data_IF_660487970419
#
_entry.id   IF_660487970419
#
_cell.length_a   1.000
_cell.length_b   1.000
_cell.length_c   1.000
_cell.angle_alpha   90.00
_cell.angle_beta   90.00
_cell.angle_gamma   90.00
#
_symmetry.space_group_name_H-M   'P 1'
#
loop_
_entity.id
_entity.type
_entity.pdbx_description
1 polymer ?
#
# COMPACT_ATOMS: atom_id res chain seq x y z
N UNK A 1 2.62 13.34 2.84
CA UNK A 1 1.38 14.65 4.00
C UNK A 1 -0.24 14.20 3.61
N UNK A 2 -0.95 14.19 4.28
CA UNK A 2 -2.09 14.13 4.49
C UNK A 2 -3.01 14.96 5.20
N UNK A 3 -4.24 15.30 4.31
CA UNK A 3 -5.00 16.21 4.53
C UNK A 3 -6.48 15.99 5.14
N UNK A 4 -6.66 16.31 6.20
CA UNK A 4 -8.38 16.09 7.04
C UNK A 4 -9.08 17.58 6.37
N UNK A 5 -9.43 17.33 6.80
CA UNK A 5 -11.28 18.75 6.14
C UNK A 5 -12.49 18.52 7.17
N UNK A 6 -12.43 18.61 8.02
CA UNK A 6 -13.86 18.39 8.77
C UNK A 6 -14.36 19.79 7.93
N UNK A 7 -15.61 19.64 6.79
CA UNK A 7 -16.86 20.33 6.09
C UNK A 7 -17.55 19.21 6.19
N UNK A 8 -18.29 20.09 7.09
CA UNK A 8 -19.40 19.79 7.84
C UNK A 8 -20.63 19.48 7.00
N UNK A 9 -20.61 21.25 5.89
CA UNK A 9 -21.47 21.15 4.63
C UNK A 9 -21.34 20.29 3.52
N UNK A 10 -20.05 19.97 3.32
CA UNK A 10 -19.75 19.46 2.21
C UNK A 10 -19.81 20.30 0.54
N UNK A 11 -19.46 21.13 0.89
CA UNK A 11 -19.62 22.56 0.02
C UNK A 11 -17.99 22.38 -0.94
N UNK A 12 -17.00 21.97 0.24
CA UNK A 12 -15.24 21.74 -0.41
C UNK A 12 -14.93 23.00 0.11
N UNK A 13 -15.25 23.71 0.60
CA UNK A 13 -14.38 25.09 1.10
C UNK A 13 -14.50 24.71 2.94
N UNK A 14 -13.01 25.59 3.17
CA UNK A 14 -13.34 25.50 4.94
C UNK A 14 -13.74 26.98 5.35
N UNK A 15 -15.68 26.86 5.87
CA UNK A 15 -16.37 27.54 6.99
C UNK A 15 -15.72 28.25 8.18
N UNK A 16 -16.71 29.41 8.33
CA UNK A 16 -15.83 29.63 9.94
C UNK A 16 -16.82 28.29 10.75
N UNK A 17 -15.97 27.77 11.05
CA UNK A 17 -16.25 26.43 12.52
C UNK A 17 -16.03 25.30 12.19
N UNK A 18 -15.06 25.19 10.83
CA UNK A 18 -14.85 24.25 9.72
C UNK A 18 -13.37 23.62 10.20
N UNK A 19 -12.96 22.99 10.06
CA UNK A 19 -11.44 22.93 10.53
C UNK A 19 -10.78 21.83 8.99
N UNK A 20 -9.76 22.17 8.33
CA UNK A 20 -8.35 21.49 8.09
C UNK A 20 -7.38 21.54 8.70
N UNK A 21 -6.61 20.18 8.42
CA UNK A 21 -5.46 19.94 9.14
C UNK A 21 -4.34 19.00 8.34
N UNK A 22 -2.90 19.64 8.20
CA UNK A 22 -1.98 18.81 7.32
C UNK A 22 -1.56 18.26 8.43
N UNK A 23 -1.21 16.89 7.78
CA UNK A 23 -0.20 15.74 8.39
C UNK A 23 0.96 15.41 7.70
N UNK A 24 2.14 15.87 7.94
CA UNK A 24 3.32 16.11 7.23
C UNK A 24 4.46 15.18 7.54
N UNK A 25 4.91 14.16 6.82
CA UNK A 25 5.76 13.05 7.02
C UNK A 25 7.27 14.11 6.64
N UNK A 26 8.57 13.76 7.00
CA UNK A 26 9.58 13.89 6.37
C UNK A 26 10.52 13.20 5.49
N UNK A 27 10.21 11.96 5.08
CA UNK A 27 10.73 10.74 4.65
C UNK A 27 12.24 10.89 4.94
N UNK A 28 13.39 10.47 4.06
CA UNK A 28 14.42 10.67 4.29
C UNK A 28 14.86 11.68 5.33
N UNK A 29 14.44 12.58 4.93
CA UNK A 29 14.73 13.86 6.00
C UNK A 29 15.00 13.67 7.80
N UNK A 30 14.03 12.70 8.07
CA UNK A 30 13.93 12.34 10.12
C UNK A 30 13.02 11.86 9.70
N UNK A 31 12.80 11.25 11.08
CA UNK A 31 11.51 10.41 11.70
C UNK A 31 10.72 10.99 12.87
N UNK A 32 10.19 12.13 12.45
CA UNK A 32 9.04 12.92 12.63
C UNK A 32 7.87 12.78 11.84
N UNK A 33 6.68 13.17 12.54
CA UNK A 33 5.26 13.45 11.67
C UNK A 33 5.38 15.01 12.59
N UNK A 34 4.69 15.70 11.95
CA UNK A 34 4.18 17.18 11.83
C UNK A 34 2.39 17.46 11.89
N UNK A 35 2.23 18.10 12.66
CA UNK A 35 0.70 18.37 12.10
C UNK A 35 -0.11 19.80 12.47
N UNK A 36 -0.40 20.37 11.67
CA UNK A 36 -0.54 21.92 11.19
C UNK A 36 -2.43 22.05 11.55
N UNK A 37 -2.89 22.65 11.91
CA UNK A 37 -4.18 23.72 11.66
C UNK A 37 -4.08 24.65 10.68
N UNK A 38 -4.54 24.48 9.48
CA UNK A 38 -4.52 25.38 8.36
C UNK A 38 -5.90 25.77 7.69
N UNK A 39 -6.41 25.87 8.84
CA UNK A 39 -8.37 26.13 8.63
C UNK A 39 -8.08 28.17 8.38
N UNK A 40 -6.81 28.64 8.88
CA UNK A 40 -6.75 29.69 8.08
C UNK A 40 -5.58 29.60 7.57
N UNK A 41 -5.53 30.00 6.05
CA UNK A 41 -4.46 29.75 5.24
C UNK A 41 -3.59 30.94 5.08
N UNK A 42 -3.58 31.87 5.69
CA UNK A 42 -2.98 33.47 6.15
C UNK A 42 -2.10 32.84 7.62
N UNK A 43 -2.96 31.91 8.40
CA UNK A 43 -2.62 31.75 9.50
C UNK A 43 -2.48 30.37 10.03
N UNK A 44 -1.65 30.08 9.56
CA UNK A 44 -1.52 28.20 9.79
C UNK A 44 -0.89 28.24 11.13
N UNK A 45 -0.84 27.17 12.32
CA UNK A 45 -1.21 27.02 13.51
C UNK A 45 -0.47 25.54 13.38
N UNK A 46 0.88 25.71 13.91
CA UNK A 46 1.17 24.35 14.96
C UNK A 46 0.33 23.80 15.69
N UNK A 47 0.36 22.58 15.53
CA UNK A 47 -0.76 22.03 16.38
C UNK A 47 -0.27 21.10 17.21
N UNK A 48 0.82 19.50 16.92
CA UNK A 48 1.50 18.68 17.71
C UNK A 48 3.05 17.89 16.72
N UNK A 49 3.97 17.80 17.32
CA UNK A 49 4.83 16.52 16.59
C UNK A 49 4.65 15.32 17.12
N UNK A 50 4.94 14.51 16.54
CA UNK A 50 5.56 13.22 16.77
C UNK A 50 6.98 13.13 16.89
N UNK A 51 7.79 13.02 17.53
CA UNK A 51 9.23 12.25 17.86
C UNK A 51 9.60 11.12 17.68
N UNK A 52 10.31 10.27 16.47
CA UNK A 52 10.56 9.32 16.67
C UNK A 52 12.04 8.87 17.11
N UNK A 53 11.97 7.40 17.59
CA UNK A 53 13.03 6.75 18.67
C UNK A 53 13.65 7.44 19.19
N UNK A 54 12.35 7.53 20.14
CA UNK A 54 11.60 8.13 21.71
C UNK A 54 10.57 7.82 21.90
N UNK A 55 10.74 7.77 23.50
CA UNK A 55 9.58 7.89 24.27
C UNK A 55 9.10 8.84 24.93
N UNK A 56 8.28 9.46 24.96
CA UNK A 56 7.90 11.43 25.16
C UNK A 56 6.67 10.98 26.33
N UNK A 57 6.85 12.03 26.94
CA UNK A 57 5.49 12.39 27.85
C UNK A 57 6.11 14.02 28.15
N UNK A 58 5.05 14.84 27.38
CA UNK A 58 4.73 16.22 26.75
C UNK A 58 3.67 16.36 27.61
N UNK A 59 3.98 17.19 28.75
CA UNK A 59 2.63 18.15 29.49
C UNK A 59 2.23 19.50 28.86
N UNK A 60 3.09 19.85 27.84
CA UNK A 60 2.52 20.97 27.29
C UNK A 60 2.17 20.90 25.46
N UNK A 61 1.59 19.45 25.68
CA UNK A 61 1.25 18.76 24.21
C UNK A 61 1.30 19.61 22.95
N UNK A 62 2.88 19.90 22.62
CA UNK A 62 3.47 19.94 21.38
C UNK A 62 4.25 19.46 21.01
N UNK A 63 4.50 17.85 21.78
CA UNK A 63 4.84 17.14 21.23
C UNK A 63 4.30 15.71 21.73
N UNK A 64 3.77 14.90 20.77
CA UNK A 64 3.20 13.61 21.42
C UNK A 64 3.16 12.62 22.68
N UNK A 65 2.44 12.53 23.13
CA UNK A 65 3.13 11.60 23.99
C UNK A 65 2.60 10.05 23.70
N UNK A 66 3.63 9.05 23.95
CA UNK A 66 3.58 7.77 23.36
C UNK A 66 4.87 7.47 23.21
N UNK A 67 5.34 5.95 23.04
CA UNK A 67 6.78 5.33 23.00
C UNK A 67 6.62 5.14 21.83
N UNK A 68 7.36 5.60 20.76
CA UNK A 68 7.75 5.82 19.52
C UNK A 68 8.66 5.24 19.00
N UNK A 69 9.77 4.34 20.17
CA UNK A 69 10.85 4.10 19.99
C UNK A 69 11.52 3.23 18.79
N UNK A 70 9.72 2.72 18.42
CA UNK A 70 10.09 1.73 16.64
C UNK A 70 9.74 2.79 15.21
N UNK A 71 9.55 4.06 15.48
CA UNK A 71 9.40 5.09 14.47
C UNK A 71 10.96 5.28 14.13
N UNK A 72 11.08 4.61 12.92
CA UNK A 72 12.26 5.30 12.06
C UNK A 72 11.85 6.62 10.58
N UNK A 73 12.72 6.38 9.87
CA UNK A 73 12.62 7.59 8.93
C UNK A 73 11.16 7.44 8.38
N UNK A 74 10.65 8.62 7.93
CA UNK A 74 8.91 9.07 7.90
C UNK A 74 8.85 8.61 6.53
N UNK A 75 8.87 7.68 6.46
CA UNK A 75 8.13 7.38 4.52
C UNK A 75 7.06 7.02 4.15
N UNK A 76 6.19 5.94 5.34
CA UNK A 76 4.96 5.90 5.53
C UNK A 76 4.24 7.45 5.29
N UNK A 77 3.21 7.49 4.27
CA UNK A 77 2.04 8.73 4.84
C UNK A 77 0.99 8.08 5.33
N UNK A 78 0.98 8.93 6.73
CA UNK A 78 -0.48 8.95 7.34
C UNK A 78 -1.63 8.74 6.86
N UNK A 79 -2.05 7.87 7.25
CA UNK A 79 -3.76 7.57 7.01
C UNK A 79 -4.84 8.22 7.71
N UNK A 80 -5.62 9.36 7.22
CA UNK A 80 -6.85 9.21 8.37
C UNK A 80 -8.28 8.38 8.19
N UNK A 81 -8.05 8.26 9.06
CA UNK A 81 -9.41 7.31 9.65
C UNK A 81 -10.49 7.62 11.14
N UNK A 82 -11.31 6.72 11.16
CA UNK A 82 -11.51 6.26 12.37
C UNK A 82 -12.00 5.04 12.98
N UNK A 83 -11.67 4.82 14.25
CA UNK A 83 -11.63 3.44 14.94
C UNK A 83 -12.63 4.01 16.53
N UNK A 84 -12.86 2.63 17.42
CA UNK A 84 -13.41 2.55 18.39
C UNK A 84 -12.40 2.41 19.12
N UNK A 85 -12.55 3.04 19.83
CA UNK A 85 -11.35 3.19 21.55
C UNK A 85 -12.33 3.36 23.06
N UNK A 86 -13.09 2.25 22.87
CA UNK A 86 -13.68 1.86 24.37
C UNK A 86 -15.24 2.05 24.05
N UNK A 87 -16.02 3.40 24.40
CA UNK A 87 -17.48 3.83 24.23
C UNK A 87 -17.74 4.82 22.88
N UNK A 88 -16.24 5.39 22.73
CA UNK A 88 -16.36 6.67 21.81
C UNK A 88 -15.42 6.17 20.33
N UNK A 89 -16.08 7.18 19.78
CA UNK A 89 -15.45 6.92 17.83
C UNK A 89 -14.31 7.70 18.25
N UNK A 90 -12.64 7.94 17.59
CA UNK A 90 -11.54 8.82 17.37
C UNK A 90 -11.13 8.72 16.20
N UNK A 91 -11.47 9.91 16.06
CA UNK A 91 -10.03 10.22 14.44
C UNK A 91 -8.69 9.95 14.68
N UNK A 92 -8.27 9.46 13.90
CA UNK A 92 -7.16 8.43 14.61
C UNK A 92 -6.35 8.99 13.08
N UNK A 93 -4.93 8.98 13.17
CA UNK A 93 -3.62 8.35 12.06
C UNK A 93 -3.15 6.94 12.36
N UNK A 94 -2.94 6.29 10.84
CA UNK A 94 -2.77 5.08 10.94
C UNK A 94 -1.37 4.80 10.03
N UNK A 95 -0.47 4.66 10.57
CA UNK A 95 1.16 4.62 9.61
C UNK A 95 1.98 3.43 10.33
N UNK A 96 2.71 3.02 9.08
CA UNK A 96 4.11 2.29 9.37
C UNK A 96 5.10 2.97 10.22
N UNK A 97 5.86 1.66 10.75
CA UNK A 97 7.09 2.32 11.64
C UNK A 97 8.44 3.29 10.70
N UNK A 98 8.16 3.91 9.29
CA UNK A 98 8.94 4.04 8.57
C UNK A 98 10.14 3.03 8.12
N UNK A 99 10.82 4.03 7.75
CA UNK A 99 12.31 3.08 6.57
C UNK A 99 13.31 3.21 8.43
N UNK A 100 14.00 1.56 7.59
CA UNK A 100 16.02 1.73 8.70
C UNK A 100 16.62 2.36 7.96
N UNK A 101 17.67 3.13 8.17
CA UNK A 101 18.61 3.40 7.18
C UNK A 101 19.82 2.18 7.18
N UNK A 102 19.37 1.37 7.72
CA UNK A 102 20.25 -0.20 7.55
C UNK A 102 19.80 -0.56 6.72
N UNK A 103 19.52 -0.16 5.78
CA UNK A 103 18.56 -0.77 4.49
C UNK A 103 19.16 -0.27 3.31
N UNK A 104 20.44 0.95 3.26
CA UNK A 104 21.13 1.46 2.82
C UNK A 104 22.54 0.67 2.48
N UNK A 105 22.85 0.24 1.45
CA UNK A 105 24.51 -0.04 0.77
C UNK A 105 25.43 0.87 1.92
N UNK A 106 26.31 0.28 2.72
CA UNK A 106 26.85 0.65 3.49
C UNK A 106 28.25 1.12 1.77
N UNK A 107 28.54 2.73 1.79
CA UNK A 107 29.71 2.96 1.17
C UNK A 107 31.29 2.76 1.93
N UNK A 108 31.20 1.39 2.69
CA UNK A 108 32.82 1.60 3.03
C UNK A 108 33.20 0.05 2.43
N UNK A 109 32.80 -0.15 0.77
CA UNK A 109 33.62 -0.77 0.21
C UNK A 109 34.93 0.06 -0.28
N UNK A 110 35.90 0.36 0.84
CA UNK A 110 37.27 0.78 0.37
C UNK A 110 38.39 -0.21 -0.32
N UNK A 111 37.90 -1.65 -0.58
CA UNK A 111 38.35 -1.79 -1.79
C UNK A 111 37.67 -1.97 -3.28
N UNK A 112 37.10 -0.77 -3.46
CA UNK A 112 36.66 -0.40 -4.85
C UNK A 112 37.66 0.00 -5.34
N UNK A 113 38.36 -1.19 -5.87
CA UNK A 113 39.50 -0.87 -7.02
C UNK A 113 39.00 -2.54 -8.09
N UNK A 114 37.97 -2.23 -8.81
CA UNK A 114 37.46 -2.88 -10.08
C UNK A 114 35.95 -2.57 -10.06
N UNK A 115 35.79 -2.37 -11.53
CA UNK A 115 34.23 -2.67 -11.83
C UNK A 115 34.55 -4.03 -10.99
N UNK A 116 32.83 -4.46 -11.23
CA UNK A 116 32.47 -5.99 -10.63
C UNK A 116 32.95 -6.38 -9.20
N UNK A 117 32.38 -6.57 -8.09
CA UNK A 117 32.03 -7.48 -7.23
C UNK A 117 30.96 -6.88 -5.92
N UNK A 118 29.57 -6.85 -5.69
CA UNK A 118 28.73 -8.06 -5.68
C UNK A 118 28.58 -8.80 -4.22
N UNK A 119 29.35 -8.21 -3.16
CA UNK A 119 28.98 -8.40 -1.68
C UNK A 119 28.62 -7.82 -0.18
N UNK A 120 27.61 -6.39 -0.60
CA UNK A 120 27.40 -6.06 0.33
C UNK A 120 26.20 -5.07 0.23
N UNK A 121 25.13 -5.96 0.58
CA UNK A 121 23.83 -5.14 0.94
C UNK A 121 22.41 -5.55 -0.02
N UNK A 122 22.68 -6.42 -1.00
CA UNK A 122 21.43 -7.19 -2.13
C UNK A 122 20.64 -7.98 -1.01
N UNK A 123 21.12 -8.66 -0.05
CA UNK A 123 20.67 -9.68 0.41
C UNK A 123 19.62 -8.53 1.89
N UNK A 124 18.70 -9.90 2.15
CA UNK A 124 17.71 -9.34 3.33
C UNK A 124 18.23 -9.78 4.62
N UNK A 125 18.08 -8.49 5.17
CA UNK A 125 18.64 -8.74 6.54
C UNK A 125 17.17 -7.50 7.50
N UNK A 126 17.70 -8.27 8.81
CA UNK A 126 16.65 -7.61 9.32
C UNK A 126 16.64 -6.19 10.17
N UNK A 127 15.86 -5.25 10.83
CA UNK A 127 15.97 -3.85 10.93
C UNK A 127 15.94 -3.84 12.43
N UNK A 128 16.50 -2.24 13.19
CA UNK A 128 17.02 -1.80 14.18
C UNK A 128 15.90 -0.75 14.74
N UNK A 129 15.31 -0.25 13.91
CA UNK A 129 14.06 0.82 13.86
C UNK A 129 13.12 0.25 12.60
N UNK A 130 11.53 1.30 12.83
CA UNK A 130 10.83 0.93 11.92
C UNK A 130 9.90 -0.56 11.66
N UNK A 131 9.66 -1.25 12.59
CA UNK A 131 9.17 -2.61 13.11
C UNK A 131 7.92 -2.54 13.54
N UNK A 132 7.18 -1.45 13.12
CA UNK A 132 5.75 -1.19 13.79
C UNK A 132 4.57 -0.57 13.00
N UNK A 133 3.54 -1.14 13.22
CA UNK A 133 2.36 -0.23 12.55
C UNK A 133 1.26 0.53 13.65
N UNK A 134 1.80 2.27 13.51
CA UNK A 134 1.09 2.70 14.93
C UNK A 134 -0.34 2.93 14.12
N UNK A 135 -1.26 3.62 15.58
CA UNK A 135 -2.82 4.39 15.55
C UNK A 135 -2.22 5.52 16.53
N UNK A 136 -1.85 6.17 15.95
CA UNK A 136 -2.14 7.90 17.13
C UNK A 136 -3.56 8.61 17.14
N UNK A 137 -4.26 9.57 17.96
CA UNK A 137 -5.04 10.50 17.70
C UNK A 137 -4.38 11.90 17.15
N UNK A 138 -5.68 11.76 16.06
CA UNK A 138 -5.41 12.52 14.57
C UNK A 138 -4.96 14.17 15.56
N UNK A 139 -5.45 14.53 16.17
CA UNK A 139 -6.05 15.66 17.31
C UNK A 139 -4.42 16.04 18.12
N UNK A 140 -4.18 15.10 18.67
CA UNK A 140 -3.32 15.51 19.89
C UNK A 140 -2.03 14.52 19.22
N UNK A 141 -1.56 14.05 18.38
CA UNK A 141 -0.72 12.85 18.26
C UNK A 141 -0.30 11.43 19.31
N UNK A 142 -1.33 11.20 19.98
CA UNK A 142 -1.03 10.89 21.31
C UNK A 142 -1.07 9.14 20.92
N UNK A 143 -0.15 8.40 21.07
CA UNK A 143 -0.08 6.83 20.83
C UNK A 143 -1.33 6.34 21.50
N UNK A 144 -2.03 5.71 20.38
CA UNK A 144 -3.31 5.04 21.51
C UNK A 144 -2.93 3.06 21.27
N UNK A 145 -2.25 3.02 20.09
CA UNK A 145 -1.75 1.65 20.35
C UNK A 145 -0.39 1.77 19.28
N UNK A 146 0.10 0.52 19.39
CA UNK A 146 1.47 -0.31 18.51
C UNK A 146 1.50 -1.43 18.49
N UNK A 147 1.44 -2.21 17.18
CA UNK A 147 2.25 -3.76 17.26
C UNK A 147 3.48 -3.36 17.94
N UNK A 148 3.22 -4.72 18.48
CA UNK A 148 4.51 -5.52 19.78
C UNK A 148 5.36 -6.36 19.46
N UNK A 149 5.76 -7.02 18.22
CA UNK A 149 6.38 -7.84 17.84
C UNK A 149 6.71 -9.03 18.67
N UNK A 150 5.63 -9.26 19.09
CA UNK A 150 5.15 -10.97 19.96
C UNK A 150 4.06 -11.13 19.51
N UNK A 151 4.03 -12.19 20.08
CA UNK A 151 3.22 -13.73 19.46
C UNK A 151 2.33 -13.83 18.30
N UNK A 152 1.56 -13.46 17.62
CA UNK A 152 1.05 -12.85 16.10
C UNK A 152 2.14 -11.97 14.67
N UNK A 153 2.71 -11.08 15.76
CA UNK A 153 3.76 -10.43 15.27
C UNK A 153 5.10 -10.18 15.71
N UNK A 154 5.67 -11.57 15.86
CA UNK A 154 7.00 -12.29 16.17
C UNK A 154 7.76 -11.85 14.92
N UNK A 155 6.96 -11.97 13.75
CA UNK A 155 8.15 -11.98 12.71
C UNK A 155 8.27 -10.81 11.71
N UNK A 156 7.75 -9.45 12.78
CA UNK A 156 8.13 -8.13 12.22
C UNK A 156 9.16 -7.69 12.44
N UNK A 157 9.98 -7.96 12.10
CA UNK A 157 11.44 -7.94 11.59
C UNK A 157 12.11 -7.01 10.97
N UNK A 158 11.50 -6.10 9.89
CA UNK A 158 11.80 -5.13 9.34
C UNK A 158 11.18 -4.04 9.22
N UNK A 159 11.38 -3.07 8.63
CA UNK A 159 10.87 -1.86 8.25
C UNK A 159 9.74 -1.64 7.76
N UNK A 160 8.93 -1.04 7.85
CA UNK A 160 7.57 -0.38 7.19
C UNK A 160 7.73 0.53 6.95
N UNK A 161 8.26 1.09 5.58
CA UNK A 161 8.30 2.56 4.56
C UNK A 161 7.17 2.40 3.88
N UNK A 162 6.04 1.74 4.14
CA UNK A 162 4.85 1.42 2.95
C UNK A 162 3.69 2.22 3.73
N UNK A 163 2.95 2.82 3.20
CA UNK A 163 1.81 3.25 3.23
C UNK A 163 0.99 1.95 3.90
N UNK A 164 -0.06 2.62 5.11
CA UNK A 164 -0.90 1.46 5.34
C UNK A 164 -1.96 1.56 4.35
N UNK A 165 -2.97 0.06 4.23
CA UNK A 165 -4.20 0.38 3.70
C UNK A 165 -5.13 -0.12 4.56
N UNK A 166 -6.09 0.86 4.80
CA UNK A 166 -6.82 1.02 5.31
C UNK A 166 -8.75 0.52 4.81
N UNK A 167 -8.76 -0.63 5.02
CA UNK A 167 -10.95 -1.15 4.35
C UNK A 167 -11.28 -0.97 6.11
N UNK A 168 -12.30 -0.14 5.21
CA UNK A 168 -14.19 0.05 6.02
C UNK A 168 -14.88 -1.21 5.05
N UNK A 169 -14.67 -2.59 5.75
CA UNK A 169 -15.88 -3.49 5.01
C UNK A 169 -17.20 -3.32 4.63
N UNK A 170 -17.91 -3.13 6.32
CA UNK A 170 -19.07 -2.93 6.13
C UNK A 170 -19.79 -1.23 6.14
N UNK A 171 -18.82 -0.28 5.69
CA UNK A 171 -19.43 1.02 5.50
C UNK A 171 -19.54 2.20 6.71
N UNK A 172 -19.45 1.23 7.81
CA UNK A 172 -20.00 2.45 8.63
C UNK A 172 -18.98 3.33 8.99
N UNK A 173 -17.85 4.18 8.51
CA UNK A 173 -16.95 4.86 8.17
C UNK A 173 -15.99 4.25 9.38
N UNK A 174 -15.40 3.59 10.11
CA UNK A 174 -14.33 3.05 10.52
C UNK A 174 -13.80 2.02 10.32
N UNK A 175 -12.76 2.01 10.38
CA UNK A 175 -11.48 0.86 9.77
C UNK A 175 -12.01 -0.16 10.47
N UNK A 176 -11.92 -1.36 9.92
CA UNK A 176 -12.04 -2.61 9.65
C UNK A 176 -10.43 -3.65 9.45
N UNK A 177 -10.04 -3.33 8.78
CA UNK A 177 -8.83 -3.75 8.29
C UNK A 177 -7.68 -3.41 7.55
N UNK A 178 -5.80 -3.08 8.39
CA UNK A 178 -5.03 -2.47 8.03
C UNK A 178 -3.96 -3.83 7.05
N UNK A 179 -3.70 -3.55 6.11
CA UNK A 179 -2.44 -3.83 5.26
C UNK A 179 -1.04 -3.04 5.47
N UNK A 180 -0.46 -3.82 5.44
CA UNK A 180 0.78 -3.26 5.08
C UNK A 180 2.27 -4.39 4.64
N UNK A 181 2.97 -4.05 3.65
CA UNK A 181 3.85 -4.27 3.26
C UNK A 181 4.98 -3.64 3.99
N UNK A 182 6.24 -4.75 4.47
CA UNK A 182 7.44 -4.72 4.65
C UNK A 182 9.10 -4.85 4.05
N UNK A 183 9.64 -4.70 3.96
CA UNK A 183 10.93 -4.27 3.55
C UNK A 183 11.51 -5.79 3.91
N UNK A 184 11.29 -6.48 4.29
CA UNK A 184 11.50 -8.16 4.38
C UNK A 184 10.30 -9.36 3.41
N UNK A 185 9.54 -8.45 2.28
CA UNK A 185 8.68 -8.61 1.51
C UNK A 185 7.42 -10.05 2.21
N UNK A 186 7.53 -9.01 3.53
CA UNK A 186 6.02 -9.69 3.95
C UNK A 186 5.15 -8.52 3.64
N UNK A 187 3.92 -9.64 4.50
CA UNK A 187 2.81 -8.54 4.03
C UNK A 187 1.89 -8.67 5.62
N UNK A 188 1.39 -7.92 6.24
CA UNK A 188 0.91 -7.69 7.58
C UNK A 188 -0.64 -7.46 7.41
N UNK A 189 -1.68 -8.06 7.77
CA UNK A 189 -3.09 -8.06 8.26
C UNK A 189 -2.94 -7.76 9.66
N UNK A 190 -3.98 -6.55 10.22
CA UNK A 190 -4.87 -6.25 11.42
C UNK A 190 -6.11 -5.92 11.26
N UNK A 191 -6.78 -6.71 11.84
CA UNK A 191 -8.52 -6.80 12.09
C UNK A 191 -9.12 -5.51 13.42
N UNK A 192 -9.73 -4.96 13.55
CA UNK A 192 -10.34 -3.79 14.20
C UNK A 192 -11.30 -4.27 14.52
N UNK A 193 -12.24 -4.38 15.88
CA UNK A 193 -13.61 -5.00 16.43
C UNK A 193 -13.81 -3.55 16.38
N UNK A 194 -14.90 -2.78 16.01
CA UNK A 194 -15.33 -1.72 16.31
C UNK A 194 -16.68 -2.21 16.43
N UNK A 195 -17.40 -2.95 17.09
CA UNK A 195 -18.51 -3.30 17.83
C UNK A 195 -18.89 -2.61 19.17
N UNK A 196 -19.85 -1.97 19.23
CA UNK A 196 -20.51 -0.62 19.29
C UNK A 196 -21.21 -0.67 21.17
N UNK A 197 -21.29 -2.49 21.08
CA UNK A 197 -21.39 -2.50 22.15
C UNK A 197 -20.30 -3.42 23.50
N UNK A 198 -19.44 -3.35 23.03
CA UNK A 198 -18.26 -3.48 23.27
C UNK A 198 -17.59 -2.64 24.44
N UNK A 199 -16.81 -2.15 25.48
CA UNK A 199 -16.63 -1.29 26.03
C UNK A 199 -15.09 -1.27 26.37
N UNK A 200 -14.60 -2.45 26.07
CA UNK A 200 -13.04 -2.33 26.15
C UNK A 200 -12.35 -1.03 25.50
N UNK A 201 -10.64 -1.04 25.45
CA UNK A 201 -9.91 -0.25 24.73
C UNK A 201 -9.75 -0.52 23.80
N UNK A 202 -9.10 0.12 22.89
CA UNK A 202 -8.70 -0.68 21.51
C UNK A 202 -7.81 -1.71 21.50
N UNK A 203 -7.00 -1.28 22.25
CA UNK A 203 -5.38 -2.75 22.29
C UNK A 203 -6.15 -3.76 22.59
N UNK A 204 -7.26 -3.99 23.28
CA UNK A 204 -7.79 -5.42 23.68
C UNK A 204 -8.93 -5.70 22.33
N UNK A 205 -8.74 -4.76 21.25
CA UNK A 205 -9.83 -5.26 19.70
C UNK A 205 -9.49 -5.28 18.94
N UNK A 206 -7.87 -5.10 18.91
CA UNK A 206 -7.13 -5.36 17.45
C UNK A 206 -6.72 -6.71 17.77
N UNK A 207 -6.90 -7.29 16.56
CA UNK A 207 -5.52 -8.76 16.21
C UNK A 207 -5.13 -8.71 14.85
N UNK A 208 -4.04 -9.25 15.10
CA UNK A 208 -3.38 -9.59 13.42
C UNK A 208 -2.43 -10.14 13.41
N UNK A 209 -1.85 -10.55 12.04
CA UNK A 209 -0.88 -11.51 11.94
C UNK A 209 0.19 -11.37 10.27
N UNK A 210 0.77 -12.17 9.84
CA UNK A 210 1.36 -12.26 8.72
C UNK A 210 0.65 -13.15 7.63
N UNK A 211 0.30 -12.21 6.89
CA UNK A 211 -0.44 -13.29 5.90
C UNK A 211 0.33 -13.44 4.59
N UNK A 212 1.56 -12.85 4.38
CA UNK A 212 2.42 -13.29 3.42
C UNK A 212 3.99 -12.68 3.74
N UNK A 213 4.77 -13.93 3.52
CA UNK A 213 6.80 -13.84 3.43
C UNK A 213 6.78 -13.85 1.98
N UNK A 214 7.32 -13.30 1.00
CA UNK A 214 7.67 -13.63 -0.62
C UNK A 214 8.73 -13.16 -0.96
N UNK A 215 9.78 -12.52 -0.55
CA UNK A 215 11.31 -12.19 -0.04
C UNK A 215 11.61 -13.67 0.42
N UNK A 216 12.87 -14.60 -0.22
CA UNK A 216 13.88 -15.21 0.26
C UNK A 216 15.00 -14.36 0.80
N UNK A 217 15.68 -15.68 1.13
CA UNK A 217 17.46 -15.50 2.15
C UNK A 217 18.05 -14.81 0.94
N UNK A 218 18.04 -15.06 -0.60
CA UNK A 218 19.42 -15.02 -1.60
C UNK A 218 18.91 -13.48 -2.21
N UNK A 219 19.93 -13.22 -2.58
CA UNK A 219 19.86 -11.68 -2.99
C UNK A 219 18.93 -11.39 -4.27
N UNK A 220 19.00 -12.34 -5.09
CA UNK A 220 17.50 -12.35 -6.30
C UNK A 220 16.46 -12.93 -5.77
N UNK A 221 16.16 -12.73 -4.63
CA UNK A 221 14.68 -12.74 -4.15
C UNK A 221 14.82 -11.85 -2.89
N UNK A 222 15.68 -11.26 -2.11
CA UNK A 222 15.00 -10.22 -1.06
C UNK A 222 14.23 -8.94 -1.73
N UNK A 223 13.33 -9.40 -2.40
CA UNK A 223 12.06 -8.45 -2.45
C UNK A 223 11.61 -7.70 -1.45
N UNK A 224 11.49 -6.36 -2.00
CA UNK A 224 10.81 -5.44 -0.71
C UNK A 224 9.89 -4.72 -1.41
N UNK A 225 8.88 -4.39 -0.45
CA UNK A 225 7.56 -3.40 -0.09
C UNK A 225 8.02 -1.68 0.12
N UNK A 226 7.57 -1.17 -0.72
CA UNK A 226 7.44 0.40 -0.33
C UNK A 226 5.98 0.98 -0.50
N UNK A 227 5.20 0.13 -0.99
CA UNK A 227 3.67 1.14 -1.45
C UNK A 227 2.74 0.06 -0.72
N UNK A 228 1.25 0.64 -0.63
CA UNK A 228 0.71 -0.36 0.19
C UNK A 228 -0.04 -1.45 -0.87
N UNK A 229 -0.28 -2.63 -0.46
CA UNK A 229 -1.16 -3.61 -0.69
C UNK A 229 -2.55 -2.78 -1.71
N UNK A 230 -2.49 -3.15 -2.82
CA UNK A 230 -4.54 -3.27 -3.58
C UNK A 230 -5.13 -4.19 -3.27
N UNK A 231 -6.20 -3.68 -2.08
CA UNK A 231 -6.83 -5.18 -1.74
C UNK A 231 -8.85 -4.37 -2.56
N UNK A 232 -9.13 -5.79 -3.08
CA UNK A 232 -10.76 -5.39 -3.93
C UNK A 232 -11.02 -6.95 -3.40
N UNK A 233 -12.66 -7.19 -3.46
CA UNK A 233 -13.49 -8.68 -3.20
C UNK A 233 -13.44 -9.03 -4.39
N UNK A 234 -13.15 -9.91 -4.78
CA UNK A 234 -13.90 -10.71 -5.78
C UNK A 234 -14.31 -11.76 -5.67
N UNK A 235 -15.05 -13.13 -6.55
CA UNK A 235 -16.20 -13.52 -6.50
C UNK A 235 -14.87 -15.12 -6.87
N UNK A 236 -14.41 -16.24 -6.52
CA UNK A 236 -14.57 -17.73 -7.29
C UNK A 236 -15.28 -18.12 -6.40
N UNK A 237 -15.72 -19.28 -7.70
CA UNK A 237 -17.09 -19.94 -7.66
C UNK A 237 -17.60 -20.09 -6.69
N UNK A 238 -18.47 -18.61 -6.59
CA UNK A 238 -19.70 -17.66 -6.25
C UNK A 238 -18.86 -17.81 -4.69
N UNK A 239 -17.97 -18.18 -4.44
CA UNK A 239 -17.19 -17.67 -2.63
C UNK A 239 -16.84 -16.16 -2.86
N UNK A 240 -16.91 -15.23 -2.16
CA UNK A 240 -15.90 -14.24 -1.75
C UNK A 240 -14.96 -13.92 -1.41
N UNK A 241 -13.76 -13.59 -1.71
CA UNK A 241 -12.53 -13.61 -1.50
C UNK A 241 -11.65 -11.97 -1.62
N UNK A 242 -11.03 -11.73 -0.70
CA UNK A 242 -9.80 -10.76 -0.75
C UNK A 242 -9.31 -11.09 -1.88
N UNK A 243 -8.62 -10.51 -2.76
CA UNK A 243 -7.39 -10.00 -4.36
C UNK A 243 -6.68 -8.93 -3.22
N UNK A 244 -5.48 -9.65 -2.90
CA UNK A 244 -4.53 -8.60 -2.24
C UNK A 244 -2.87 -8.20 -3.40
N UNK A 245 -3.36 -7.33 -3.88
CA UNK A 245 -2.38 -7.04 -5.49
C UNK A 245 -1.54 -6.14 -4.61
N UNK A 246 0.09 -6.87 -4.29
CA UNK A 246 1.05 -6.05 -4.79
C UNK A 246 2.81 -6.36 -5.48
N UNK A 247 3.16 -5.29 -6.09
CA UNK A 247 4.75 -5.68 -6.54
C UNK A 247 5.51 -4.96 -5.56
N UNK A 248 6.71 -6.01 -5.87
CA UNK A 248 8.21 -5.96 -5.29
C UNK A 248 8.88 -4.51 -5.86
N UNK A 249 9.48 -3.88 -4.90
CA UNK A 249 10.62 -3.21 -5.73
C UNK A 249 11.67 -2.29 -4.85
N UNK A 250 12.88 -1.58 -5.04
CA UNK A 250 14.08 -1.25 -3.63
C UNK A 250 13.68 -0.17 -4.30
N UNK A 251 13.26 0.62 -3.93
CA UNK A 251 12.68 2.48 -4.05
C UNK A 251 14.19 3.01 -3.42
N UNK A 252 14.96 2.77 -2.85
CA UNK A 252 16.50 3.67 -2.42
C UNK A 252 17.22 3.10 -3.31
N UNK A 253 17.27 2.09 -4.04
CA UNK A 253 18.01 1.56 -5.02
C UNK A 253 17.47 1.36 -6.46
N UNK A 254 17.07 2.48 -7.19
CA UNK A 254 16.22 2.46 -8.56
C UNK A 254 17.20 1.81 -9.26
N UNK A 255 18.01 1.72 -9.05
CA UNK A 255 19.16 1.15 -10.45
C UNK A 255 19.83 -0.38 -9.90
N UNK A 256 19.10 -1.48 -9.09
CA UNK A 256 19.51 -2.53 -8.92
C UNK A 256 19.39 -3.37 -10.09
N UNK A 257 19.85 -4.47 -10.00
CA UNK A 257 19.53 -5.33 -11.25
C UNK A 257 19.60 -6.76 -10.38
N UNK A 258 19.71 -6.98 -9.15
CA UNK A 258 20.22 -8.12 -8.68
C UNK A 258 18.91 -8.96 -8.16
N UNK A 259 17.90 -7.96 -7.69
CA UNK A 259 16.77 -8.37 -7.59
C UNK A 259 15.88 -8.72 -8.12
N UNK A 260 15.13 -10.57 -8.34
CA UNK A 260 13.65 -10.76 -9.60
C UNK A 260 12.76 -10.30 -8.90
N UNK A 261 12.65 -9.05 -9.20
CA UNK A 261 10.63 -8.20 -8.28
C UNK A 261 9.99 -8.66 -9.29
N UNK A 262 8.87 -8.90 -8.71
CA UNK A 262 7.81 -9.69 -9.03
C UNK A 262 6.31 -8.95 -8.39
N UNK A 263 5.56 -8.99 -9.61
CA UNK A 263 3.92 -8.61 -8.82
C UNK A 263 2.87 -9.55 -8.30
N UNK A 264 2.64 -9.69 -7.76
CA UNK A 264 1.73 -10.68 -6.91
C UNK A 264 0.01 -10.46 -6.37
N UNK A 265 -0.84 -10.96 -6.46
CA UNK A 265 -2.10 -11.21 -6.30
C UNK A 265 -2.45 -12.54 -5.33
N UNK A 266 -2.85 -12.20 -4.07
CA UNK A 266 -3.29 -13.09 -2.78
C UNK A 266 -4.57 -13.28 -3.06
N UNK A 267 -5.19 -14.54 -2.79
CA UNK A 267 -6.10 -14.90 -2.28
C UNK A 267 -6.46 -15.36 -0.58
N UNK A 268 -7.47 -14.00 0.00
CA UNK A 268 -7.85 -14.48 1.28
C UNK A 268 -8.91 -15.01 1.27
N UNK A 269 -9.99 -15.75 1.92
CA UNK A 269 -11.11 -16.06 2.20
C UNK A 269 -11.94 -15.17 3.04
N UNK A 270 -10.90 -14.71 3.77
CA UNK A 270 -11.88 -13.86 5.16
C UNK A 270 -12.09 -12.97 4.77
N UNK A 271 -13.06 -12.37 4.08
CA UNK A 271 -13.61 -10.67 4.01
C UNK A 271 -14.13 -10.29 5.24
N UNK A 272 -14.56 -10.67 6.00
CA UNK A 272 -15.45 -10.39 7.16
C UNK A 272 -14.59 -10.26 8.29
N UNK A 273 -14.41 -9.77 8.52
CA UNK A 273 -13.61 -9.79 10.14
C UNK A 273 -12.20 -10.84 10.03
N UNK A 274 -11.73 -10.86 11.47
CA UNK A 274 -10.55 -11.92 11.81
C UNK A 274 -10.56 -13.16 10.93
N UNK A 275 -9.31 -13.51 10.62
CA UNK A 275 -9.62 -15.20 10.32
C UNK A 275 -9.54 -16.25 11.72
N UNK A 276 -10.77 -16.81 11.66
CA UNK A 276 -10.83 -18.23 12.67
C UNK A 276 -11.19 -19.48 12.57
N UNK A 277 -10.03 -20.19 12.96
CA UNK A 277 -9.94 -21.64 12.61
C UNK A 277 -11.43 -22.38 13.63
N UNK A 278 -11.13 -23.47 12.82
CA UNK A 278 -12.34 -24.33 13.14
C UNK A 278 -12.58 -25.39 15.04
N UNK A 279 -11.84 -24.23 15.99
CA UNK A 279 -11.58 -24.56 17.14
C UNK A 279 -11.79 -22.48 18.04
N UNK A 280 -12.41 -21.70 16.88
CA UNK A 280 -12.28 -20.34 17.28
C UNK A 280 -11.22 -19.48 17.71
N UNK A 281 -10.07 -20.49 17.38
CA UNK A 281 -8.49 -19.72 17.52
C UNK A 281 -8.26 -18.60 16.22
N UNK A 282 -7.95 -17.17 16.60
CA UNK A 282 -7.50 -16.46 15.30
C UNK A 282 -6.48 -16.75 15.30
N UNK A 283 -6.06 -17.49 13.54
CA UNK A 283 -5.09 -17.80 12.94
C UNK A 283 -4.72 -17.14 11.49
N UNK A 284 -3.81 -16.41 10.80
CA UNK A 284 -3.39 -15.75 9.89
C UNK A 284 -2.82 -17.03 9.18
N UNK A 285 -3.56 -17.11 7.78
CA UNK A 285 -2.72 -18.33 6.93
C UNK A 285 -1.72 -17.13 6.21
N UNK A 286 -0.34 -18.13 6.58
CA UNK A 286 0.55 -17.43 5.84
C UNK A 286 0.84 -18.02 4.47
N UNK A 287 1.03 -17.29 3.13
CA UNK A 287 1.68 -18.08 2.24
C UNK A 287 2.92 -17.78 1.99
N UNK A 288 4.08 -18.59 1.70
CA UNK A 288 5.64 -17.85 1.55
C UNK A 288 5.97 -18.13 0.09
N UNK A 289 6.98 -17.51 -0.09
CA UNK A 289 8.45 -17.74 -1.42
C UNK A 289 8.59 -19.02 -1.65
N UNK A 290 8.30 -20.30 -0.71
CA UNK A 290 8.97 -21.35 -1.21
C UNK A 290 7.53 -22.15 -0.46
N UNK A 291 6.42 -21.95 -0.38
CA UNK A 291 5.28 -22.51 -0.40
C UNK A 291 4.06 -22.77 -1.00
N UNK A 292 3.66 -24.10 -1.91
CA UNK A 292 3.04 -24.29 -2.89
C UNK A 292 1.39 -23.23 -2.72
N UNK A 293 1.00 -22.52 -3.04
CA UNK A 293 -0.68 -21.80 -3.17
C UNK A 293 -0.32 -20.89 -4.44
N UNK A 294 0.73 -20.11 -4.23
CA UNK A 294 1.16 -19.25 -5.36
C UNK A 294 1.27 -19.88 -6.60
N UNK A 295 0.23 -19.34 -7.94
CA UNK A 295 0.56 -20.21 -9.08
C UNK A 295 1.33 -19.14 -10.07
N UNK A 296 2.77 -19.52 -10.41
CA UNK A 296 3.81 -19.29 -11.48
C UNK A 296 2.92 -18.59 -12.71
N UNK A 297 2.41 -17.20 -13.20
CA UNK A 297 1.97 -16.49 -14.53
C UNK A 297 2.65 -16.37 -15.39
N UNK A 298 4.33 -15.93 -15.01
CA UNK A 298 5.29 -15.69 -16.07
C UNK A 298 5.00 -15.99 -17.49
N UNK A 299 4.98 -17.00 -17.46
CA UNK A 299 4.90 -17.78 -19.05
C UNK A 299 3.82 -17.94 -19.53
N UNK A 300 2.85 -18.25 -19.51
CA UNK A 300 1.84 -18.21 -19.58
C UNK A 300 0.13 -17.22 -19.46
N UNK A 301 -0.05 -16.83 -21.00
CA UNK A 301 -1.41 -16.11 -20.90
C UNK A 301 -2.36 -15.90 -19.63
N UNK A 302 -3.21 -17.30 -20.22
CA UNK A 302 -4.15 -17.80 -19.41
C UNK A 302 -4.16 -18.67 -18.53
N UNK A 303 -3.16 -18.68 -17.62
CA UNK A 303 -3.26 -19.93 -16.93
C UNK A 303 -4.25 -20.18 -15.57
N UNK A 304 -4.72 -21.40 -15.81
CA UNK A 304 -5.53 -21.98 -14.95
C UNK A 304 -5.32 -21.74 -13.43
N UNK A 305 -6.50 -21.59 -12.91
CA UNK A 305 -6.17 -21.53 -11.03
C UNK A 305 -7.14 -22.58 -10.44
N UNK A 306 -6.49 -23.47 -10.25
CA UNK A 306 -7.10 -24.01 -8.95
C UNK A 306 -7.89 -23.62 -8.06
N UNK A 307 -8.85 -24.46 -7.39
CA UNK A 307 -10.03 -23.59 -6.45
C UNK A 307 -9.44 -23.52 -5.23
N UNK A 308 -8.17 -24.16 -4.67
CA UNK A 308 -7.42 -24.35 -3.58
C UNK A 308 -6.36 -23.18 -3.90
N UNK A 309 -5.59 -22.50 -5.12
CA UNK A 309 -5.04 -21.33 -5.18
C UNK A 309 -4.73 -19.98 -4.44
N UNK A 310 -4.41 -20.07 -3.75
CA UNK A 310 -3.87 -18.83 -2.77
C UNK A 310 -3.16 -17.66 -3.23
N UNK A 311 -3.60 -17.76 -4.90
CA UNK A 311 -2.97 -17.08 -5.71
C UNK A 311 -2.69 -16.70 -6.92
N UNK A 312 -1.80 -15.42 -7.44
CA UNK A 312 -0.78 -15.86 -8.37
C UNK A 312 0.36 -14.70 -8.31
N UNK A 313 1.45 -15.06 -9.12
CA UNK A 313 3.13 -13.85 -8.90
C UNK A 313 2.87 -14.05 -10.69
N UNK A 314 4.24 -13.28 -10.99
CA UNK A 314 4.66 -12.45 -12.23
C UNK A 314 5.86 -12.45 -11.65
N UNK A 315 6.85 -12.56 -12.31
CA UNK A 315 8.21 -12.35 -12.69
C UNK A 315 7.79 -11.01 -13.96
N UNK A 316 8.75 -9.65 -13.27
CA UNK A 316 8.94 -8.78 -13.93
C UNK A 316 9.68 -9.09 -14.97
N UNK A 317 9.64 -8.57 -16.32
CA UNK A 317 10.48 -9.17 -17.83
C UNK A 317 11.84 -8.83 -17.86
N UNK A 318 12.04 -7.53 -16.96
CA UNK A 318 13.37 -6.79 -17.89
C UNK A 318 14.25 -6.64 -16.25
N UNK A 319 15.68 -6.48 -16.79
CA UNK A 319 16.42 -6.99 -15.65
C UNK A 319 16.57 -5.87 -14.34
N UNK A 320 16.41 -6.05 -13.14
CA UNK A 320 16.27 -4.88 -12.37
C UNK A 320 14.91 -4.45 -12.47
N UNK A 321 13.72 -4.38 -13.09
CA UNK A 321 12.62 -3.85 -13.13
C UNK A 321 11.95 -4.52 -12.16
N UNK A 322 11.26 -2.92 -11.69
CA UNK A 322 10.68 -2.97 -9.78
C UNK A 322 9.66 -2.34 -10.29
N UNK A 323 8.30 -2.45 -9.39
CA UNK A 323 7.36 -1.88 -8.76
C UNK A 323 7.11 -0.98 -7.95
N UNK A 324 7.34 0.57 -8.51
CA UNK A 324 7.60 1.96 -7.41
C UNK A 324 6.42 2.36 -7.11
N UNK A 325 5.56 2.24 -7.69
CA UNK A 325 4.16 2.60 -7.09
C UNK A 325 2.83 1.70 -6.52
N UNK A 326 1.67 2.27 -6.19
CA UNK A 326 0.58 1.26 -5.88
C UNK A 326 -0.32 0.89 -7.07
N UNK A 327 -0.49 -0.08 -7.14
CA UNK A 327 -1.92 -0.77 -8.44
C UNK A 327 -3.16 -0.39 -7.66
N UNK A 328 -3.63 -0.15 -8.95
CA UNK A 328 -5.54 -0.40 -9.09
C UNK A 328 -6.04 -1.18 -9.26
N UNK A 329 -7.17 -1.70 -8.46
CA UNK A 329 -7.87 -2.62 -8.92
C UNK A 329 -9.19 -2.03 -9.47
N UNK A 330 -9.91 -1.91 -10.74
CA UNK A 330 -11.11 -1.89 -10.98
C UNK A 330 -11.81 -2.82 -11.97
N UNK A 331 -12.99 -3.62 -12.09
CA UNK A 331 -13.46 -4.14 -12.66
C UNK A 331 -12.71 -5.27 -13.13
N UNK A 332 -12.14 -6.09 -11.76
CA UNK A 332 -11.16 -6.97 -12.32
C UNK A 332 -10.03 -7.05 -13.09
N UNK A 333 -9.56 -6.00 -13.39
CA UNK A 333 -8.76 -5.42 -14.15
C UNK A 333 -7.17 -4.83 -12.70
N UNK A 334 -6.31 -5.45 -12.59
CA UNK A 334 -4.94 -4.83 -11.88
C UNK A 334 -4.49 -3.74 -12.71
N UNK A 335 -4.52 -2.69 -12.32
CA UNK A 335 -3.62 -1.78 -12.96
C UNK A 335 -2.46 -1.50 -11.96
N UNK A 336 -1.04 -1.33 -12.75
CA UNK A 336 0.39 -0.66 -11.79
C UNK A 336 1.11 -0.30 -12.72
N UNK A 337 2.14 0.00 -12.23
CA UNK A 337 3.56 0.90 -13.06
C UNK A 337 4.95 0.06 -12.39
N UNK A 338 5.78 0.04 -13.24
CA UNK A 338 7.29 -0.41 -13.40
C UNK A 338 8.22 0.00 -13.54
N UNK A 339 9.14 0.14 -13.07
CA UNK A 339 10.52 1.42 -13.65
C UNK A 339 11.19 0.35 -13.99
N UNK A 340 11.80 0.41 -14.90
CA UNK A 340 12.93 -0.12 -15.85
C UNK A 340 14.58 0.83 -15.67
N UNK A 341 15.10 0.22 -15.23
CA UNK A 341 16.62 0.80 -14.68
C UNK A 341 17.35 0.66 -16.20
N UNK A 342 17.96 2.03 -16.32
CA UNK A 342 18.77 1.73 -17.34
C UNK A 342 20.20 1.86 -16.80
N UNK A 343 21.50 1.23 -17.24
CA UNK A 343 22.69 1.27 -16.63
C UNK A 343 23.63 1.86 -17.30
N UNK A 344 23.04 2.35 -18.80
CA UNK A 344 23.81 3.17 -19.48
C UNK A 344 23.97 4.30 -19.61
N UNK A 345 24.31 5.61 -19.19
CA UNK A 345 24.78 6.35 -19.37
C UNK A 345 25.41 6.82 -20.03
N UNK A 346 25.35 8.07 -21.03
CA UNK A 346 26.84 9.05 -21.56
C UNK A 346 27.48 9.21 -20.48
N UNK A 347 28.67 9.81 -20.15
CA UNK A 347 29.10 10.65 -19.27
C UNK A 347 28.44 12.24 -19.07
N UNK A 348 28.16 12.64 -17.91
CA UNK A 348 27.20 13.79 -17.36
C UNK A 348 26.07 13.58 -17.99
N UNK A 349 25.33 12.17 -18.23
CA UNK A 349 23.57 12.07 -18.28
C UNK A 349 22.94 11.26 -16.82
N UNK A 350 21.81 11.46 -16.52
CA UNK A 350 21.76 10.57 -15.08
C UNK A 350 21.14 9.61 -15.99
N UNK A 351 21.42 8.42 -15.57
CA UNK A 351 20.52 7.23 -15.72
C UNK A 351 18.86 7.78 -15.41
N UNK A 352 18.05 7.63 -16.36
CA UNK A 352 16.58 8.36 -15.70
C UNK A 352 15.99 6.51 -15.58
N UNK A 353 16.46 6.17 -16.72
CA UNK A 353 15.32 4.28 -16.64
C UNK A 353 13.98 5.03 -17.68
N UNK A 354 12.98 4.07 -17.56
CA UNK A 354 12.00 4.25 -18.24
C UNK A 354 11.04 3.77 -17.34
N UNK A 355 9.55 3.57 -17.90
CA UNK A 355 8.11 3.32 -16.95
C UNK A 355 7.54 2.03 -17.91
N UNK A 356 6.74 1.30 -17.37
CA UNK A 356 5.92 0.42 -18.37
C UNK A 356 4.50 0.48 -17.44
N UNK A 357 3.27 0.85 -17.99
CA UNK A 357 2.42 0.33 -17.68
C UNK A 357 1.41 -0.91 -17.82
N UNK A 358 1.13 -2.23 -16.37
CA UNK A 358 0.60 -3.31 -16.95
C UNK A 358 -1.16 -3.22 -16.46
N UNK A 359 -1.39 -3.97 -17.14
CA UNK A 359 -2.97 -4.51 -16.74
C UNK A 359 -3.41 -5.85 -17.29
N UNK A 360 -3.49 -6.08 -16.09
CA UNK A 360 -3.75 -7.43 -15.84
C UNK A 360 -5.16 -7.82 -14.99
N UNK A 361 -5.63 -9.74 -15.46
CA UNK A 361 -6.61 -9.80 -14.91
C UNK A 361 -6.42 -10.15 -13.42
N UNK A 362 -7.23 -9.71 -12.59
CA UNK A 362 -7.15 -10.01 -10.80
C UNK A 362 -7.02 -11.56 -10.38
N UNK A 363 -7.54 -12.54 -10.95
CA UNK A 363 -7.97 -13.80 -11.37
C UNK A 363 -6.92 -14.46 -11.79
N UNK A 364 -5.81 -14.24 -12.80
CA UNK A 364 -4.86 -15.50 -13.22
C UNK A 364 -3.31 -14.28 -14.13
N UNK A 365 -3.41 -13.17 -13.91
CA UNK A 365 -2.62 -12.71 -14.19
C UNK A 365 -2.77 -12.75 -15.64
N UNK A 366 -4.03 -12.85 -16.67
CA UNK A 366 -3.81 -12.63 -17.71
C UNK A 366 -3.82 -11.08 -18.72
N UNK A 367 -3.47 -11.22 -19.89
CA UNK A 367 -3.32 -9.38 -20.14
C UNK A 367 -5.19 -9.62 -20.41
N UNK A 368 -5.70 -8.20 -20.02
CA UNK A 368 -6.75 -7.78 -20.09
C UNK A 368 -7.19 -6.56 -20.82
N UNK A 369 -6.49 -5.69 -21.54
CA UNK A 369 -5.95 -4.52 -22.43
C UNK A 369 -4.81 -5.20 -23.44
N UNK A 370 -5.43 -4.89 -25.01
CA UNK A 370 -4.43 -5.05 -26.08
C UNK A 370 -3.25 -3.52 -25.52
N UNK A 371 -2.65 -3.73 -25.24
CA UNK A 371 -0.90 -2.84 -24.25
C UNK A 371 -0.08 -2.62 -25.67
N UNK A 372 0.01 -3.92 -26.04
CA UNK A 372 1.48 -3.61 -27.39
C UNK A 372 0.77 -3.21 -28.81
N UNK A 373 -0.53 -3.11 -29.14
CA UNK A 373 -1.10 -2.06 -29.94
C UNK A 373 -0.86 -3.44 -31.17
N UNK A 374 -1.11 -4.64 -31.06
CA UNK A 374 -0.73 -5.93 -32.04
C UNK A 374 -1.99 -6.86 -31.58
N UNK A 375 -2.24 -7.36 -33.12
CA UNK A 375 -3.00 -8.27 -32.94
C UNK A 375 -4.53 -8.19 -33.07
N UNK A 376 -5.71 -9.49 -32.16
CA UNK A 376 -6.76 -8.99 -31.92
C UNK A 376 -7.36 -8.66 -30.83
N UNK A 377 -8.42 -7.79 -30.08
CA UNK A 377 -8.59 -7.57 -28.72
C UNK A 377 -9.09 -8.78 -28.41
N UNK A 378 -9.69 -9.40 -29.45
CA UNK A 378 -10.05 -10.86 -28.37
C UNK A 378 -9.29 -11.95 -28.65
N UNK A 379 -7.77 -11.61 -28.71
CA UNK A 379 -6.81 -12.96 -28.61
C UNK A 379 -5.47 -12.40 -28.12
N UNK A 380 -5.66 -11.74 -27.23
CA UNK A 380 -4.70 -11.59 -26.22
C UNK A 380 -3.36 -12.10 -25.94
N UNK A 381 -2.60 -12.10 -26.09
CA UNK A 381 -1.18 -13.04 -25.59
C UNK A 381 -0.17 -12.04 -24.40
N UNK A 382 1.01 -12.86 -24.28
CA UNK A 382 1.62 -12.37 -22.89
C UNK A 382 2.30 -10.76 -23.01
N UNK A 383 2.51 -10.30 -24.56
CA UNK A 383 2.61 -8.81 -24.77
C UNK A 383 1.69 -7.88 -24.57
N UNK A 384 0.68 -8.43 -24.26
CA UNK A 384 -0.23 -7.72 -24.06
C UNK A 384 -0.48 -7.02 -22.17
N UNK A 385 0.55 -7.38 -21.82
CA UNK A 385 0.18 -6.87 -20.32
C UNK A 385 0.68 -5.91 -19.89
N UNK A 386 1.58 -5.33 -21.11
CA UNK A 386 2.37 -4.52 -20.25
C UNK A 386 2.33 -3.19 -21.80
N UNK A 387 2.73 -2.15 -21.80
CA UNK A 387 3.14 -0.72 -23.05
C UNK A 387 4.08 0.06 -21.96
N UNK A 388 5.16 -0.03 -22.68
CA UNK A 388 6.03 1.02 -22.29
C UNK A 388 5.61 2.59 -22.57
N UNK A 389 6.31 3.11 -21.44
CA UNK A 389 5.08 4.42 -21.57
C UNK A 389 6.52 5.08 -21.96
N UNK A 390 6.30 6.44 -22.64
CA UNK A 390 7.08 7.28 -23.56
C UNK A 390 7.80 8.42 -21.85
N UNK A 391 7.20 8.58 -21.26
CA UNK A 391 7.79 9.20 -19.88
C UNK A 391 9.27 8.49 -19.46
N UNK A 392 10.25 9.31 -19.06
CA UNK A 392 11.18 8.55 -18.59
C UNK A 392 11.28 8.57 -17.16
N UNK A 393 11.89 7.94 -16.26
CA UNK A 393 11.75 8.15 -14.44
C UNK A 393 10.94 6.88 -13.90
N UNK A 394 10.58 7.68 -12.72
CA UNK A 394 9.75 6.04 -12.07
C UNK A 394 8.35 7.13 -12.48
N UNK A 395 7.63 6.25 -13.23
CA UNK A 395 6.39 6.51 -13.39
C UNK A 395 5.58 6.70 -12.24
N UNK A 396 4.38 7.38 -11.91
CA UNK A 396 3.29 7.92 -10.85
C UNK A 396 2.28 6.50 -10.53
N UNK A 397 1.71 6.14 -10.28
CA UNK A 397 0.34 5.29 -10.00
C UNK A 397 -0.22 5.36 -10.64
N UNK A 398 -0.76 4.51 -11.37
CA UNK A 398 -2.20 4.92 -12.55
C UNK A 398 -3.08 5.07 -11.66
N UNK A 399 -4.38 5.99 -12.30
CA UNK A 399 -5.24 6.40 -11.84
C UNK A 399 -6.29 6.34 -12.42
N UNK A 400 -7.22 6.01 -11.88
CA UNK A 400 -8.81 5.81 -12.75
C UNK A 400 -9.80 7.09 -12.34
N UNK A 401 -9.71 7.88 -13.64
CA UNK A 401 -10.82 8.65 -13.50
C UNK A 401 -12.19 8.62 -14.06
N UNK A 402 -13.29 8.81 -13.44
CA UNK A 402 -14.35 9.14 -13.49
C UNK A 402 -15.25 9.88 -13.72
N UNK A 403 -15.55 10.62 -15.28
CA UNK A 403 -15.80 11.78 -15.84
C UNK A 403 -17.35 12.13 -15.08
N UNK A 404 -18.32 13.18 -14.71
CA UNK A 404 -19.61 13.63 -14.77
C UNK A 404 -20.37 13.07 -16.17
N UNK A 405 -19.40 12.90 -17.33
CA UNK A 405 -19.89 12.63 -18.48
C UNK A 405 -18.69 11.89 -19.30
N UNK A 406 -18.98 10.98 -19.57
CA UNK A 406 -18.60 9.93 -20.44
C UNK A 406 -17.79 8.87 -20.14
N UNK A 407 -16.94 8.32 -20.96
CA UNK A 407 -17.05 6.90 -20.06
C UNK A 407 -15.56 6.85 -19.32
N UNK A 408 -15.30 6.18 -17.71
CA UNK A 408 -14.03 5.83 -17.26
C UNK A 408 -13.03 6.12 -17.93
N UNK A 409 -11.73 6.32 -17.39
CA UNK A 409 -10.28 7.10 -18.28
C UNK A 409 -9.41 6.19 -17.02
N UNK A 410 -8.56 5.29 -17.57
CA UNK A 410 -7.49 5.46 -16.86
C UNK A 410 -6.15 6.09 -17.12
N UNK A 411 -5.35 6.66 -16.58
CA UNK A 411 -4.27 7.61 -17.07
C UNK A 411 -3.12 7.06 -15.80
N UNK A 412 -1.94 7.09 -16.76
CA UNK A 412 -0.70 7.21 -15.90
C UNK A 412 0.35 8.49 -16.30
N UNK A 413 0.09 9.39 -15.30
CA UNK A 413 0.92 10.45 -15.02
C UNK A 413 0.03 11.56 -16.35
N UNK A 414 0.54 11.76 -17.66
CA UNK A 414 0.05 12.66 -18.93
C UNK A 414 -0.49 11.51 -19.95
N UNK A 415 0.00 10.36 -19.51
CA UNK A 415 -0.58 8.91 -20.50
C UNK A 415 -1.67 8.51 -20.32
N UNK A 416 -2.58 8.61 -21.38
CA UNK A 416 -3.93 8.05 -21.29
C UNK A 416 -3.96 6.44 -21.78
N UNK A 417 -4.67 5.64 -20.76
CA UNK A 417 -4.32 3.92 -21.33
C UNK A 417 -6.48 4.17 -21.94
N UNK A 418 -6.27 4.27 -23.45
CA UNK A 418 -7.83 4.70 -24.35
C UNK A 418 -8.26 3.10 -24.59
N UNK A 419 -7.61 2.00 -24.16
CA UNK A 419 -8.20 0.75 -24.28
C UNK A 419 -9.00 0.46 -22.86
N UNK A 420 -8.84 0.97 -22.32
CA UNK A 420 -9.18 0.86 -20.62
C UNK A 420 -10.97 1.36 -20.82
N UNK A 421 -11.45 0.36 -20.59
CA UNK A 421 -13.08 0.17 -20.42
C UNK A 421 -13.43 -0.89 -19.34
N UNK A 422 -14.11 -0.05 -17.95
CA UNK A 422 -15.18 -0.80 -17.33
C UNK A 422 -16.64 -1.64 -18.18
N UNK A 423 -17.05 -2.74 -17.40
CA UNK A 423 -18.03 -3.38 -17.79
C UNK A 423 -19.27 -1.79 -17.50
N UNK A 424 -20.22 -2.52 -17.77
CA UNK A 424 -21.83 -1.58 -17.44
C UNK A 424 -21.81 -2.07 -15.49
N UNK A 425 -20.99 -1.17 -15.04
CA UNK A 425 -20.72 -1.26 -13.59
C UNK A 425 -21.45 0.20 -12.84
N UNK A 426 -22.30 0.47 -13.94
CA UNK A 426 -22.81 1.93 -13.18
C UNK A 426 -24.05 2.13 -13.69
N UNK A 427 -24.91 2.13 -12.46
CA UNK A 427 -26.39 2.90 -13.14
C UNK A 427 -26.86 4.00 -12.22
N UNK A 428 -26.72 4.74 -13.68
CA UNK A 428 -27.32 6.25 -13.91
C UNK A 428 -28.40 6.59 -12.71
N UNK A 429 -28.66 6.70 -11.11
CA UNK A 429 -29.85 6.61 -10.36
C UNK A 429 -29.82 8.75 -10.16
N UNK A 430 -31.17 8.57 -10.96
CA UNK A 430 -31.73 10.25 -10.70
C UNK A 430 -32.52 10.09 -9.46
N UNK A 431 -32.20 11.03 -9.06
CA UNK A 431 -33.20 11.82 -7.33
C UNK A 431 -34.47 12.68 -7.99
N UNK A 432 -35.29 12.48 -8.46
CA UNK A 432 -36.47 13.25 -8.52
C UNK A 432 -37.34 13.88 -7.27
N UNK A 433 -37.73 14.88 -6.59
CA UNK A 433 -38.33 15.43 -5.59
C UNK A 433 -39.92 15.23 -5.98
N UNK A 434 -40.63 14.69 -5.57
CA UNK A 434 -42.23 14.90 -6.05
C UNK A 434 -42.84 15.35 -4.80
N UNK A 435 -42.74 16.54 -5.67
CA UNK A 435 -43.68 18.13 -5.08
C UNK A 435 -44.92 17.70 -5.14
N UNK A 436 -45.59 17.36 -4.39
CA UNK A 436 -47.33 16.76 -4.22
C UNK A 436 -47.95 18.52 -4.07
N UNK A 437 -48.46 18.78 -5.53
CA UNK A 437 -49.56 20.02 -5.71
C UNK A 437 -50.68 19.82 -4.65
N UNK A 438 -50.75 20.36 -3.63
CA UNK A 438 -51.94 20.49 -2.52
C UNK A 438 -53.00 21.08 -3.96
N UNK A 439 -54.24 20.17 -4.49
CA UNK A 439 -55.25 20.54 -4.90
C UNK A 439 -56.77 21.19 -4.01
#
# INVERSE_FOLDING_TARGET
MTTWLDDTNHNGVVDSGEKAYLYIAMRRGGSQYYALDVSDLNNPKYMWSIQGRTNTLDTDLSTADGDFVELGDTWSRPIKTRVRDGSTVKDVLVFGGGYDPNQDPTADSTTATSADTTTVEDSRSTDGIGRAIFIVDAKTGAKLWQTNRAGQFSGMNYSIPSEIRVIDIDFDGLADQLYAGDMGGQIWRVDINNDATLSNSLDSRIDGGRIAELAGDEPADARRFYYPPDVSIISVDGQQQLAISIGSGWRAHPLDTVVQDRFYSLRLPYVYGKPIDSYGVTVYPTVTHTTTGLIDVTTEAAKSMPADARGWFMNLGADGEKVLSSSVTADHKVLFTSYLPETNSEACSAAEGSGAVYAVSVFNGAPVLNLDETGSVDELTLTDRFRILNHAGIPPATSVLFPETGDPTAVVGTETLDEFELDELRRRTFWQEMIEEDS
#
